data_IF_331318476127
#
_entry.id   IF_331318476127
#
_cell.length_a   1.000
_cell.length_b   1.000
_cell.length_c   1.000
_cell.angle_alpha   90.00
_cell.angle_beta   90.00
_cell.angle_gamma   90.00
#
_symmetry.space_group_name_H-M   'P 1'
#
loop_
_entity.id
_entity.type
_entity.pdbx_description
1 polymer ?
#
# COMPACT_ATOMS: atom_id res chain seq x y z
N UNK A 1 -16.47 -6.33 -19.30
CA UNK A 1 -15.33 -7.66 -19.51
C UNK A 1 -14.71 -7.59 -18.34
N UNK A 2 -14.62 -8.15 -17.44
CA UNK A 2 -13.41 -7.92 -16.32
C UNK A 2 -12.07 -8.61 -16.77
N UNK A 3 -10.96 -8.07 -17.09
CA UNK A 3 -10.05 -8.83 -17.44
C UNK A 3 -9.27 -9.57 -16.54
N UNK A 4 -9.74 -10.56 -16.50
CA UNK A 4 -8.89 -11.46 -15.75
C UNK A 4 -7.95 -11.15 -15.22
N UNK A 5 -6.87 -11.52 -13.78
CA UNK A 5 -5.71 -10.88 -13.75
C UNK A 5 -4.69 -11.79 -14.59
N UNK A 6 -3.80 -11.41 -15.11
CA UNK A 6 -2.99 -11.89 -16.06
C UNK A 6 -2.10 -13.17 -15.01
N UNK A 7 -1.51 -14.43 -15.47
CA UNK A 7 -1.37 -15.30 -14.62
C UNK A 7 0.06 -14.64 -13.78
N UNK A 8 0.49 -13.96 -14.81
CA UNK A 8 2.34 -13.57 -14.00
C UNK A 8 1.91 -11.85 -13.01
N UNK A 9 0.65 -11.43 -13.12
CA UNK A 9 0.17 -10.22 -12.27
C UNK A 9 -0.51 -10.94 -10.21
N UNK A 10 0.36 -10.38 -9.95
CA UNK A 10 0.29 -10.66 -8.58
C UNK A 10 -0.94 -10.28 -7.92
N UNK A 11 -1.86 -10.97 -7.55
CA UNK A 11 -3.32 -10.44 -7.23
C UNK A 11 -3.09 -9.37 -6.06
N UNK A 12 -3.29 -8.24 -5.83
CA UNK A 12 -3.75 -7.23 -4.53
C UNK A 12 -4.66 -7.64 -3.37
N UNK A 13 -4.95 -9.05 -3.50
CA UNK A 13 -5.85 -9.70 -2.53
C UNK A 13 -6.38 -8.86 -0.71
N UNK A 14 -6.86 -8.39 -0.47
CA UNK A 14 -7.48 -8.10 0.92
C UNK A 14 -6.61 -6.85 0.82
N UNK A 15 -6.18 -5.96 -0.13
CA UNK A 15 -5.66 -4.41 -0.23
C UNK A 15 -6.77 -3.56 -0.10
N UNK A 16 -7.47 -3.24 1.23
CA UNK A 16 -8.13 -2.15 1.29
C UNK A 16 -7.39 -0.87 1.16
N UNK A 17 -8.37 0.76 1.01
CA UNK A 17 -7.47 1.76 0.67
C UNK A 17 -6.45 1.80 -0.30
N UNK A 18 -6.65 1.31 -1.25
CA UNK A 18 -5.62 1.54 -2.29
C UNK A 18 -5.42 2.50 -2.78
N UNK A 19 -4.00 3.31 -2.94
CA UNK A 19 -3.70 3.75 -3.74
C UNK A 19 -2.56 3.83 -4.87
N UNK A 20 -1.94 4.53 -5.95
CA UNK A 20 -0.83 4.36 -6.93
C UNK A 20 -0.30 5.54 -6.79
N UNK A 21 0.67 5.59 -7.66
CA UNK A 21 1.21 6.98 -7.84
C UNK A 21 0.72 8.09 -9.19
N UNK A 22 0.55 9.13 -8.33
CA UNK A 22 -0.76 9.91 -9.35
C UNK A 22 -0.73 10.15 -10.62
N UNK A 23 0.79 10.25 -11.06
CA UNK A 23 1.06 10.52 -12.54
C UNK A 23 0.61 9.18 -13.54
N UNK A 24 0.12 8.01 -12.90
CA UNK A 24 -0.09 6.67 -13.34
C UNK A 24 -2.04 6.63 -13.23
N UNK A 25 -2.16 7.56 -13.43
CA UNK A 25 -3.76 7.53 -13.20
C UNK A 25 -4.34 7.31 -14.49
N UNK A 26 -5.14 6.02 -14.75
CA UNK A 26 -5.79 5.46 -15.54
C UNK A 26 -4.79 5.35 -16.91
N UNK A 27 -3.69 4.73 -16.31
CA UNK A 27 -2.23 4.28 -17.41
C UNK A 27 -2.18 2.94 -16.32
N UNK A 28 -1.45 2.15 -16.97
CA UNK A 28 -1.08 0.48 -16.90
C UNK A 28 0.10 1.41 -15.18
N UNK A 29 0.18 0.44 -14.07
CA UNK A 29 0.76 0.63 -13.13
C UNK A 29 1.29 -0.68 -12.59
N UNK A 30 2.62 -0.52 -12.13
CA UNK A 30 3.24 -1.77 -11.31
C UNK A 30 3.16 -1.40 -10.26
N UNK A 31 3.17 -0.53 -9.04
CA UNK A 31 2.56 -0.82 -7.70
C UNK A 31 1.55 0.14 -6.83
N UNK A 32 1.08 -0.72 -6.18
CA UNK A 32 -0.47 -0.12 -5.27
C UNK A 32 0.03 -0.06 -3.90
N UNK A 33 -0.45 0.46 -3.20
CA UNK A 33 -0.22 0.60 -1.30
C UNK A 33 -1.50 0.99 -0.93
N UNK A 34 -1.31 0.25 0.53
CA UNK A 34 -2.91 0.48 0.99
C UNK A 34 -2.77 -0.27 2.32
N UNK A 35 -4.12 -0.69 2.99
CA UNK A 35 -4.22 -1.01 4.30
C UNK A 35 -4.61 -2.70 3.95
N UNK A 36 -4.43 -3.56 4.42
CA UNK A 36 -4.83 -4.74 4.73
C UNK A 36 -4.55 -5.15 5.90
N UNK A 37 -5.04 -6.83 5.83
CA UNK A 37 -4.87 -7.45 7.51
C UNK A 37 -4.09 -8.42 7.40
N UNK A 38 -2.95 -8.99 8.00
CA UNK A 38 -2.13 -10.07 8.13
C UNK A 38 -2.67 -11.04 8.66
N UNK A 39 -2.14 -12.34 8.48
CA UNK A 39 -2.54 -13.75 8.60
C UNK A 39 -3.64 -13.41 10.21
N UNK A 40 -2.81 -12.87 11.34
CA UNK A 40 -2.87 -13.02 12.75
C UNK A 40 -4.00 -11.94 12.97
N UNK A 41 -4.57 -11.24 12.12
CA UNK A 41 -5.62 -10.27 12.20
C UNK A 41 -5.23 -8.57 12.67
N UNK A 42 -3.87 -8.49 12.37
CA UNK A 42 -3.05 -7.10 12.64
C UNK A 42 -3.69 -6.16 11.65
N UNK A 43 -3.63 -4.90 11.97
CA UNK A 43 -4.01 -4.15 10.62
C UNK A 43 -2.39 -3.49 9.89
N UNK A 44 -2.05 -3.58 8.48
CA UNK A 44 -1.07 -3.32 8.20
C UNK A 44 -0.69 -2.67 6.87
N UNK A 45 0.00 -1.63 6.77
CA UNK A 45 0.04 -0.83 5.63
C UNK A 45 1.26 -2.02 4.24
N UNK A 46 0.98 -1.61 3.28
CA UNK A 46 1.36 -3.00 2.50
C UNK A 46 1.92 -2.56 1.41
N UNK A 47 2.70 -2.45 1.08
CA UNK A 47 2.94 -2.35 -1.02
C UNK A 47 2.81 -3.41 -1.77
N UNK A 48 2.31 -3.79 -2.90
CA UNK A 48 2.04 -4.87 -3.97
C UNK A 48 2.99 -4.36 -4.70
N UNK A 49 3.95 -5.27 -5.26
CA UNK A 49 4.54 -5.13 -6.72
C UNK A 49 3.54 -6.28 -7.37
N UNK A 50 2.39 -5.48 -8.04
CA UNK A 50 1.87 -6.19 -9.42
C UNK A 50 2.64 -6.98 -10.56
N UNK A 51 3.72 -6.59 -10.66
CA UNK A 51 4.38 -7.93 -11.56
C UNK A 51 5.16 -8.80 -11.54
N UNK A 52 4.75 -8.94 -9.67
CA UNK A 52 5.73 -9.86 -8.96
C UNK A 52 7.27 -9.63 -8.95
N UNK A 53 8.01 -8.60 -9.87
CA UNK A 53 9.21 -8.71 -10.00
C UNK A 53 10.13 -8.42 -8.35
N UNK A 54 9.17 -8.01 -7.28
CA UNK A 54 9.71 -7.53 -6.24
C UNK A 54 9.19 -8.32 -5.10
N UNK A 55 9.40 -9.03 -3.65
CA UNK A 55 8.63 -8.89 -2.69
C UNK A 55 7.63 -7.88 -2.25
N UNK A 56 6.34 -8.31 -1.95
CA UNK A 56 5.17 -7.60 -1.29
C UNK A 56 5.98 -6.75 0.03
N UNK A 57 6.07 -5.46 0.32
CA UNK A 57 6.84 -5.36 1.68
C UNK A 57 6.02 -4.61 2.58
N UNK A 58 5.55 -4.88 3.71
CA UNK A 58 4.33 -4.58 4.71
C UNK A 58 5.20 -3.95 5.59
N UNK A 59 4.50 -2.94 6.51
CA UNK A 59 4.22 -2.08 7.79
C UNK A 59 3.84 -2.41 8.58
N UNK A 60 4.07 -3.21 10.04
CA UNK A 60 3.53 -3.58 11.34
C UNK A 60 3.91 -3.07 12.41
N UNK A 61 2.68 -2.87 13.04
CA UNK A 61 3.64 -2.38 14.69
C UNK A 61 2.36 -2.82 15.50
N UNK A 62 2.62 -3.04 16.73
CA UNK A 62 1.64 -4.28 17.56
C UNK A 62 0.89 -3.21 18.49
N UNK A 63 -0.54 -3.31 18.01
CA UNK A 63 -1.92 -1.92 18.97
C UNK A 63 -1.71 -1.03 17.99
N UNK A 64 -0.76 -1.07 16.66
CA UNK A 64 -1.37 0.34 15.78
C UNK A 64 -2.10 -0.32 14.48
N UNK A 65 -2.75 0.80 14.36
CA UNK A 65 -3.73 0.61 12.79
C UNK A 65 -2.92 1.78 11.88
N UNK A 66 -2.81 1.43 10.65
CA UNK A 66 -2.51 2.56 9.65
C UNK A 66 -4.08 3.06 8.97
N UNK A 67 -4.08 3.77 8.86
CA UNK A 67 -5.60 4.82 8.00
C UNK A 67 -5.14 4.71 6.65
N UNK A 68 -6.27 4.86 5.76
CA UNK A 68 -5.95 5.60 4.04
C UNK A 68 -4.43 6.28 4.00
N UNK A 69 -3.65 5.69 3.10
CA UNK A 69 -2.28 5.88 2.84
C UNK A 69 -1.81 6.92 1.55
N UNK A 70 -0.92 7.72 1.66
CA UNK A 70 -1.08 9.12 0.09
C UNK A 70 0.01 8.55 -0.16
N UNK A 71 0.78 8.58 -1.41
CA UNK A 71 2.01 8.01 -1.57
C UNK A 71 2.16 9.40 -2.57
N UNK A 72 3.04 10.27 -2.05
CA UNK A 72 3.98 11.27 -2.44
C UNK A 72 4.93 10.94 -2.91
N UNK A 73 5.43 11.43 -4.88
CA UNK A 73 6.53 10.95 -5.09
C UNK A 73 7.73 11.95 -4.73
N UNK A 74 9.15 11.59 -4.55
CA UNK A 74 9.77 12.30 -4.69
C UNK A 74 10.12 13.57 -5.45
N UNK A 75 9.67 13.40 -6.72
CA UNK A 75 10.04 14.48 -7.63
C UNK A 75 8.46 14.42 -8.66
N UNK A 76 7.79 15.06 -8.63
CA UNK A 76 6.29 15.03 -9.51
C UNK A 76 6.49 15.58 -10.55
N UNK A 77 6.33 14.70 -11.56
CA UNK A 77 6.23 15.10 -12.86
C UNK A 77 7.79 15.38 -13.75
N UNK A 78 8.34 14.52 -12.91
CA UNK A 78 9.98 14.43 -13.86
C UNK A 78 9.96 12.87 -14.48
N UNK A 79 10.75 12.95 -16.04
CA UNK A 79 10.91 12.12 -16.28
C UNK A 79 11.88 11.17 -15.62
N UNK A 80 11.87 9.46 -15.78
CA UNK A 80 13.09 9.11 -15.48
C UNK A 80 12.84 8.56 -13.79
N UNK A 81 11.93 8.86 -13.28
CA UNK A 81 12.14 8.54 -11.79
C UNK A 81 10.70 7.28 -11.78
N UNK A 82 12.15 5.97 -10.69
CA UNK A 82 11.09 4.96 -10.69
C UNK A 82 9.67 5.04 -10.12
N UNK A 83 8.77 4.50 -10.37
CA UNK A 83 7.28 4.62 -10.15
C UNK A 83 6.96 4.16 -8.68
N UNK A 84 7.73 3.75 -7.98
CA UNK A 84 7.64 3.48 -6.20
C UNK A 84 8.79 5.12 -5.70
N UNK A 85 9.30 5.57 -6.75
CA UNK A 85 10.35 6.90 -5.65
C UNK A 85 9.79 7.77 -5.50
N UNK A 86 9.51 7.53 -3.99
CA UNK A 86 8.25 8.22 -2.79
C UNK A 86 8.54 7.66 -1.96
N UNK A 87 7.45 8.72 -1.14
CA UNK A 87 6.87 8.16 0.52
C UNK A 87 5.98 7.71 0.42
N UNK A 88 5.27 6.49 1.51
CA UNK A 88 3.94 6.89 1.52
C UNK A 88 3.75 7.26 3.73
N UNK A 89 2.67 8.13 3.13
CA UNK A 89 2.18 9.19 4.30
C UNK A 89 1.50 8.42 4.67
N UNK A 90 0.69 7.97 5.91
CA UNK A 90 -0.57 7.22 6.75
C UNK A 90 -0.27 7.69 8.37
N UNK A 91 -1.99 8.15 8.65
CA UNK A 91 -2.21 8.25 9.92
C UNK A 91 -2.26 7.11 10.73
N UNK A 92 -1.58 7.11 11.71
CA UNK A 92 -1.32 5.90 12.56
C UNK A 92 -2.37 6.18 14.11
N UNK A 93 -3.18 5.14 13.74
CA UNK A 93 -4.05 5.17 15.32
C UNK A 93 -3.34 4.21 16.48
N UNK A 94 -3.29 4.77 17.52
CA UNK A 94 -2.55 3.87 18.45
C UNK A 94 -3.82 3.49 20.04
N UNK A 95 -3.95 2.32 19.78
CA UNK A 95 -5.03 1.19 20.62
C UNK A 95 -4.34 1.24 22.11
N UNK A 96 -3.01 1.08 22.52
CA UNK A 96 -2.35 0.70 23.49
C UNK A 96 -3.04 1.93 24.69
N UNK A 97 -2.84 3.25 24.03
CA UNK A 97 -3.33 4.67 25.00
C UNK A 97 -4.84 4.22 25.44
N UNK A 98 -5.78 3.32 25.11
CA UNK A 98 -6.80 3.37 25.70
C UNK A 98 -7.39 1.97 26.31
N UNK A 99 -6.50 1.14 26.61
CA UNK A 99 -6.31 0.24 27.64
C UNK A 99 -5.40 0.62 29.07
N UNK A 100 -5.26 1.38 29.08
CA UNK A 100 -4.35 1.95 30.33
C UNK A 100 -5.49 2.54 31.18
N UNK A 101 -6.39 3.21 30.86
CA UNK A 101 -7.32 3.56 31.70
C UNK A 101 -8.33 2.82 32.21
N UNK A 102 -8.93 1.78 31.89
CA UNK A 102 -9.58 0.62 31.98
C UNK A 102 -9.07 -0.35 33.66
#
# INVERSE_FOLDING_TARGET
MWSSCEPNMRCAVGLELAKIHPAYERKLYQYTYGTATDSTTNHILKKVDLNGREQNTEWLEEGLSPSEPIFIPMQYGKEGADEDDGVILSIINNAHICLRNL
#
